data_IF_108320151587
#
_entry.id   IF_108320151587
#
_cell.length_a   1.000
_cell.length_b   1.000
_cell.length_c   1.000
_cell.angle_alpha   90.00
_cell.angle_beta   90.00
_cell.angle_gamma   90.00
#
_symmetry.space_group_name_H-M   'P 1'
#
loop_
_entity.id
_entity.type
_entity.pdbx_description
1 polymer ?
#
# COMPACT_ATOMS: atom_id res chain seq x y z
N UNK A 1 -70.17 50.07 -0.67
CA UNK A 1 -69.03 49.56 -0.52
C UNK A 1 -68.55 49.13 -1.34
N UNK A 2 -66.88 49.36 -1.51
CA UNK A 2 -66.05 48.85 -2.47
C UNK A 2 -64.92 48.69 -1.51
N UNK A 3 -64.70 47.14 -2.08
CA UNK A 3 -63.24 46.26 -1.16
C UNK A 3 -61.95 46.36 -1.75
N UNK A 4 -60.95 47.33 -1.89
CA UNK A 4 -59.73 47.06 -2.20
C UNK A 4 -58.94 45.97 -2.00
N UNK A 5 -58.90 45.08 -2.78
CA UNK A 5 -57.86 44.10 -2.55
C UNK A 5 -56.70 44.07 -1.18
N UNK A 6 -56.05 43.07 -0.71
CA UNK A 6 -55.22 43.26 0.62
C UNK A 6 -53.50 43.06 -0.23
N UNK A 7 -52.78 43.57 -0.16
CA UNK A 7 -51.16 44.56 -0.39
C UNK A 7 -50.28 42.92 -0.12
N UNK A 8 -49.38 42.61 -1.08
CA UNK A 8 -48.76 41.61 -0.96
C UNK A 8 -47.63 41.55 0.08
N UNK A 9 -47.50 40.94 1.05
CA UNK A 9 -46.77 41.12 2.24
C UNK A 9 -45.22 40.41 1.65
N UNK A 10 -44.14 40.75 1.68
CA UNK A 10 -42.64 40.33 1.21
C UNK A 10 -42.53 38.96 2.27
N UNK A 11 -42.57 37.73 1.73
CA UNK A 11 -41.87 36.92 2.19
C UNK A 11 -39.98 36.61 2.39
N UNK A 12 -39.51 36.79 3.94
CA UNK A 12 -38.37 35.91 4.10
C UNK A 12 -37.86 34.97 3.11
N UNK A 13 -36.79 35.88 2.47
CA UNK A 13 -36.18 34.72 2.00
C UNK A 13 -34.79 34.08 2.74
N UNK A 14 -35.84 32.87 3.05
CA UNK A 14 -34.51 31.60 3.60
C UNK A 14 -34.46 30.61 2.57
N UNK A 15 -33.69 30.50 1.80
CA UNK A 15 -33.08 29.58 0.89
C UNK A 15 -31.75 29.10 0.74
N UNK A 16 -31.30 28.43 0.86
CA UNK A 16 -30.03 27.59 0.34
C UNK A 16 -28.58 27.81 0.59
N UNK A 17 -28.56 27.48 1.90
CA UNK A 17 -27.11 27.40 2.04
C UNK A 17 -26.28 26.11 2.15
N UNK A 18 -27.15 25.04 1.00
CA UNK A 18 -26.80 23.53 1.42
C UNK A 18 -26.45 23.07 0.03
N UNK A 19 -24.98 23.09 0.16
CA UNK A 19 -24.66 22.12 -1.12
C UNK A 19 -23.43 22.63 -2.38
N UNK A 20 -22.11 23.25 -1.50
CA UNK A 20 -20.95 23.66 -2.17
C UNK A 20 -19.93 23.04 -1.39
N UNK A 21 -19.50 22.01 -1.34
CA UNK A 21 -18.48 21.14 -0.55
C UNK A 21 -17.51 20.61 -2.21
N UNK A 22 -17.72 21.15 -3.26
CA UNK A 22 -16.80 20.58 -4.62
C UNK A 22 -15.63 22.01 -4.46
N UNK A 23 -14.59 22.15 -4.32
CA UNK A 23 -13.37 22.85 -4.61
C UNK A 23 -13.49 23.82 -3.54
N UNK A 24 -13.97 24.07 -2.52
CA UNK A 24 -13.31 24.98 -1.64
C UNK A 24 -12.57 24.47 -0.48
N UNK A 25 -11.91 23.50 -0.38
CA UNK A 25 -11.24 22.69 0.43
C UNK A 25 -9.28 23.54 0.80
N UNK A 26 -9.15 23.64 -0.23
CA UNK A 26 -8.17 24.08 -0.55
C UNK A 26 -7.98 25.61 0.18
N UNK A 27 -8.90 26.36 -0.24
CA UNK A 27 -9.69 27.85 0.02
C UNK A 27 -9.73 28.28 1.79
N UNK A 28 -10.58 26.89 2.36
CA UNK A 28 -10.95 26.96 3.29
C UNK A 28 -9.57 26.91 4.52
N UNK A 29 -8.73 25.70 4.23
CA UNK A 29 -7.24 25.78 4.60
C UNK A 29 -6.23 27.12 4.98
N UNK A 30 -6.36 27.67 3.19
CA UNK A 30 -5.81 29.16 3.50
C UNK A 30 -6.67 29.97 3.98
N UNK A 31 -7.81 30.20 4.14
CA UNK A 31 -8.75 31.41 4.89
C UNK A 31 -7.79 31.21 6.28
N UNK A 32 -8.34 29.87 7.48
CA UNK A 32 -7.89 29.80 8.43
C UNK A 32 -6.32 29.59 9.02
N UNK A 33 -5.57 29.50 7.93
CA UNK A 33 -4.16 29.38 8.11
C UNK A 33 -3.87 31.13 8.21
N UNK A 34 -4.53 32.08 7.12
CA UNK A 34 -3.91 33.70 7.18
C UNK A 34 -4.63 34.15 7.91
N UNK A 35 -6.21 33.74 8.44
CA UNK A 35 -6.90 34.41 9.51
C UNK A 35 -6.22 34.38 10.58
N UNK A 36 -5.03 33.37 11.03
CA UNK A 36 -4.87 33.23 12.41
C UNK A 36 -3.32 33.88 12.15
N UNK A 37 -2.70 34.14 11.36
CA UNK A 37 -1.55 34.87 11.10
C UNK A 37 -2.28 36.34 11.12
N UNK A 38 -2.98 36.76 10.39
CA UNK A 38 -3.36 38.48 10.49
C UNK A 38 -3.76 38.82 11.61
N UNK A 39 -4.75 38.21 12.32
CA UNK A 39 -5.15 38.70 13.65
C UNK A 39 -3.98 38.28 15.14
N UNK A 40 -3.22 37.84 14.52
CA UNK A 40 -2.02 37.71 15.74
C UNK A 40 -1.38 38.62 15.35
N UNK A 41 -1.02 38.87 14.06
CA UNK A 41 -0.43 40.06 13.55
C UNK A 41 -0.60 41.34 14.18
N UNK A 42 -2.23 41.68 14.92
CA UNK A 42 -2.93 42.63 15.56
C UNK A 42 -4.06 43.64 14.65
N UNK A 43 -3.65 42.60 13.47
CA UNK A 43 -4.92 43.00 12.35
C UNK A 43 -6.09 43.17 12.80
N UNK A 44 -7.61 44.31 12.73
CA UNK A 44 -8.70 43.96 13.13
C UNK A 44 -9.10 42.83 12.32
N UNK A 45 -10.63 42.25 12.72
CA UNK A 45 -11.08 40.64 12.32
C UNK A 45 -11.77 41.30 10.42
N UNK A 46 -12.16 42.38 10.81
CA UNK A 46 -12.74 43.07 9.52
C UNK A 46 -12.02 43.11 8.43
N UNK A 47 -10.40 44.12 8.59
CA UNK A 47 -9.59 44.39 7.44
C UNK A 47 -8.98 42.87 7.33
N UNK A 48 -9.12 41.75 7.97
CA UNK A 48 -8.45 40.45 8.22
C UNK A 48 -9.55 40.21 6.89
N UNK A 49 -10.63 39.91 7.03
CA UNK A 49 -11.80 39.36 6.24
C UNK A 49 -11.49 39.89 4.63
N UNK A 50 -11.83 41.25 5.02
CA UNK A 50 -11.79 41.84 3.70
C UNK A 50 -10.10 41.75 2.86
N UNK A 51 -9.08 41.81 3.42
CA UNK A 51 -7.81 41.22 2.86
C UNK A 51 -8.33 40.07 1.74
N UNK A 52 -8.22 38.91 3.18
CA UNK A 52 -8.62 37.58 2.54
C UNK A 52 -9.62 37.52 1.60
N UNK A 53 -10.62 38.35 1.41
CA UNK A 53 -11.27 38.02 0.15
C UNK A 53 -11.03 38.40 -1.02
N UNK A 54 -10.02 38.81 -1.06
CA UNK A 54 -9.07 39.53 -2.32
C UNK A 54 -8.49 38.72 -2.80
N UNK A 55 -7.95 37.64 -1.98
CA UNK A 55 -7.48 36.31 -2.38
C UNK A 55 -8.33 34.94 -2.62
N UNK A 56 -8.97 35.21 -2.36
CA UNK A 56 -9.94 34.04 -2.77
C UNK A 56 -9.97 33.91 -4.04
N UNK A 57 -10.34 32.50 -5.17
CA UNK A 57 -9.91 32.23 -6.26
C UNK A 57 -11.46 31.90 -6.46
N UNK A 58 -12.51 31.11 -5.92
CA UNK A 58 -13.44 30.63 -5.91
C UNK A 58 -15.04 32.05 -5.90
N UNK A 59 -16.00 32.00 -6.09
CA UNK A 59 -16.69 33.32 -5.89
C UNK A 59 -17.78 32.83 -5.01
N UNK A 60 -18.11 31.43 -4.90
CA UNK A 60 -18.28 31.04 -3.54
C UNK A 60 -18.02 30.97 -2.00
N UNK A 61 -16.30 31.20 -2.38
CA UNK A 61 -15.61 31.67 -0.87
C UNK A 61 -15.72 32.92 -0.85
N UNK A 62 -15.65 33.91 -1.97
CA UNK A 62 -15.82 35.40 -2.15
C UNK A 62 -17.57 35.85 -1.19
N UNK A 63 -18.45 34.77 -1.33
CA UNK A 63 -19.73 35.14 -1.09
C UNK A 63 -19.50 35.01 0.52
N UNK A 64 -19.12 34.11 0.66
CA UNK A 64 -18.84 33.58 2.06
C UNK A 64 -18.13 34.60 3.15
N UNK A 65 -17.06 34.99 2.78
CA UNK A 65 -16.54 36.30 3.17
C UNK A 65 -17.27 37.68 3.02
N UNK A 66 -17.89 38.03 2.27
CA UNK A 66 -19.07 39.26 1.96
C UNK A 66 -20.07 39.12 3.31
N UNK A 67 -20.83 37.61 3.12
CA UNK A 67 -21.58 37.23 4.45
C UNK A 67 -21.21 37.68 5.25
N UNK A 68 -19.97 36.91 6.21
CA UNK A 68 -18.99 37.04 7.21
C UNK A 68 -18.44 38.35 7.70
N UNK A 69 -18.47 39.44 6.53
CA UNK A 69 -18.35 40.61 7.23
C UNK A 69 -19.54 41.11 7.67
N UNK A 70 -20.65 40.85 6.63
CA UNK A 70 -22.03 41.76 6.59
C UNK A 70 -22.44 41.38 8.34
N UNK A 71 -22.44 39.85 8.84
CA UNK A 71 -22.71 39.63 10.09
C UNK A 71 -22.01 40.56 11.12
N UNK A 72 -20.45 40.29 10.78
CA UNK A 72 -19.80 40.76 12.11
C UNK A 72 -19.64 42.37 12.04
N UNK A 73 -19.86 43.34 10.72
CA UNK A 73 -19.96 44.44 10.89
C UNK A 73 -21.57 45.05 11.51
N UNK A 74 -22.90 44.06 11.56
CA UNK A 74 -23.45 43.73 12.16
C UNK A 74 -23.81 43.82 13.77
N UNK A 75 -22.44 43.51 14.19
CA UNK A 75 -22.53 43.51 15.53
C UNK A 75 -22.85 42.07 16.31
N UNK A 76 -22.57 40.95 15.59
CA UNK A 76 -22.50 39.39 15.66
C UNK A 76 -21.18 39.13 16.23
N UNK A 77 -21.94 38.24 17.20
CA UNK A 77 -20.10 38.07 17.58
C UNK A 77 -19.27 36.94 16.74
N UNK A 78 -18.13 37.00 16.67
CA UNK A 78 -17.03 36.52 15.30
C UNK A 78 -17.48 34.62 15.36
N UNK A 79 -17.37 34.46 16.50
CA UNK A 79 -17.58 32.69 16.87
C UNK A 79 -18.99 32.60 15.71
N UNK A 80 -20.09 32.94 16.14
CA UNK A 80 -21.39 32.96 15.96
C UNK A 80 -21.48 33.16 14.32
N UNK A 81 -20.92 33.80 13.14
CA UNK A 81 -21.06 34.35 12.43
C UNK A 81 -19.52 33.57 11.32
N UNK A 82 -18.86 33.06 12.25
CA UNK A 82 -17.98 31.90 11.48
C UNK A 82 -18.64 30.65 11.47
N UNK A 83 -19.59 30.04 12.47
CA UNK A 83 -20.12 28.99 12.93
C UNK A 83 -21.50 28.40 11.50
N UNK A 84 -22.12 29.69 11.48
CA UNK A 84 -22.78 29.96 10.10
C UNK A 84 -22.31 29.74 9.01
N UNK A 85 -20.93 29.72 8.64
CA UNK A 85 -20.29 29.29 7.47
C UNK A 85 -19.84 27.79 6.99
N UNK A 86 -19.96 26.99 7.89
CA UNK A 86 -19.75 25.56 8.48
C UNK A 86 -18.56 25.18 7.86
N UNK A 87 -17.38 26.41 7.45
CA UNK A 87 -16.14 26.05 7.40
C UNK A 87 -15.54 25.79 8.86
N UNK A 88 -15.50 26.01 9.68
CA UNK A 88 -14.46 25.42 10.82
C UNK A 88 -15.21 23.95 11.50
N UNK A 89 -14.60 23.44 11.89
CA UNK A 89 -15.39 22.43 12.53
C UNK A 89 -15.19 22.85 14.12
N UNK A 90 -16.41 22.33 14.60
CA UNK A 90 -17.42 22.45 16.04
C UNK A 90 -16.55 23.11 17.26
N UNK A 91 -15.56 21.92 17.57
CA UNK A 91 -14.28 22.22 18.13
C UNK A 91 -13.37 23.60 18.35
N UNK A 92 -13.15 24.04 17.26
CA UNK A 92 -12.53 25.22 16.25
C UNK A 92 -13.63 26.09 17.03
N UNK A 93 -15.13 26.52 16.76
CA UNK A 93 -15.73 27.64 16.76
C UNK A 93 -15.86 27.33 18.92
N UNK A 94 -15.76 26.14 19.38
CA UNK A 94 -15.83 26.66 20.71
C UNK A 94 -14.62 27.40 21.67
N UNK A 95 -13.26 27.21 20.90
CA UNK A 95 -12.25 27.65 21.22
C UNK A 95 -12.42 29.02 20.51
N UNK A 96 -12.98 29.51 19.65
CA UNK A 96 -13.34 31.26 18.89
C UNK A 96 -14.39 31.76 20.03
N UNK A 97 -15.39 31.19 20.59
CA UNK A 97 -16.25 31.31 21.44
C UNK A 97 -16.08 32.26 23.01
N UNK A 98 -15.08 31.19 23.40
CA UNK A 98 -14.10 31.58 24.38
C UNK A 98 -13.20 32.25 24.53
N UNK A 99 -12.38 31.98 23.30
CA UNK A 99 -11.37 33.18 22.92
C UNK A 99 -11.98 34.69 23.12
N UNK A 100 -13.45 35.10 22.63
CA UNK A 100 -14.38 36.17 22.25
C UNK A 100 -14.87 36.35 23.46
N UNK A 101 -15.45 35.70 24.29
CA UNK A 101 -16.33 36.08 25.41
C UNK A 101 -14.64 36.23 26.58
N UNK A 102 -13.69 35.74 26.61
CA UNK A 102 -12.38 36.14 27.51
C UNK A 102 -11.34 37.14 27.06
N UNK A 103 -11.70 38.00 25.99
CA UNK A 103 -10.61 38.71 25.21
C UNK A 103 -9.09 37.81 24.74
N UNK A 104 -9.28 36.70 24.80
CA UNK A 104 -7.88 35.68 24.57
C UNK A 104 -8.23 35.19 23.10
N UNK A 105 -8.52 35.73 22.31
CA UNK A 105 -9.20 35.36 20.79
C UNK A 105 -7.84 34.93 19.78
N UNK A 106 -6.79 35.98 19.85
CA UNK A 106 -5.54 35.58 19.45
C UNK A 106 -4.65 34.47 19.87
N UNK A 107 -4.79 34.14 21.42
CA UNK A 107 -3.94 32.88 21.54
C UNK A 107 -4.55 31.48 21.40
N UNK A 108 -6.01 31.73 21.46
CA UNK A 108 -7.26 30.73 20.72
C UNK A 108 -6.37 29.89 19.21
N UNK A 109 -6.91 31.15 18.02
CA UNK A 109 -6.47 31.07 16.73
C UNK A 109 -4.80 30.97 16.76
N UNK A 110 -3.79 30.67 17.66
CA UNK A 110 -2.77 30.37 17.46
C UNK A 110 -2.79 29.07 17.43
N UNK A 111 -3.58 28.02 18.63
CA UNK A 111 -3.26 26.81 19.27
C UNK A 111 -4.61 26.28 17.86
N UNK A 112 -5.24 26.85 17.20
CA UNK A 112 -6.51 26.24 15.80
C UNK A 112 -5.19 25.79 14.61
N UNK A 113 -4.55 27.30 14.26
CA UNK A 113 -3.42 27.14 12.99
C UNK A 113 -2.29 26.06 13.94
N UNK A 114 -2.04 25.78 15.04
CA UNK A 114 -0.76 25.07 15.14
C UNK A 114 -1.28 23.27 14.62
N UNK A 115 -2.73 23.16 15.34
CA UNK A 115 -3.43 21.61 15.42
C UNK A 115 -3.43 21.31 13.34
N UNK A 116 -3.65 22.72 13.09
CA UNK A 116 -4.30 22.44 11.41
C UNK A 116 -2.83 22.13 10.96
N UNK A 117 -1.75 23.21 10.65
CA UNK A 117 -0.57 22.63 10.30
C UNK A 117 -0.08 21.27 10.68
N UNK A 118 -0.43 20.52 12.19
CA UNK A 118 -0.11 19.64 11.96
C UNK A 118 -1.02 17.98 11.69
N UNK A 119 -2.56 18.41 10.81
CA UNK A 119 -2.87 17.96 10.51
C UNK A 119 -2.63 18.14 8.77
N UNK A 120 -2.09 19.00 8.65
CA UNK A 120 -1.67 19.20 6.99
C UNK A 120 -0.48 18.65 6.65
N UNK A 121 0.50 18.61 7.89
CA UNK A 121 1.48 17.74 7.71
C UNK A 121 1.46 16.33 7.92
N UNK A 122 0.27 15.93 8.92
CA UNK A 122 0.53 14.57 8.59
C UNK A 122 -0.36 13.69 7.39
N UNK A 123 -1.56 15.04 6.74
CA UNK A 123 -1.92 14.17 5.78
C UNK A 123 -0.94 14.32 4.18
N UNK A 124 0.01 15.62 4.15
CA UNK A 124 1.02 15.27 3.29
C UNK A 124 1.57 14.25 3.66
N UNK A 125 2.66 13.64 5.09
CA UNK A 125 2.85 12.84 4.90
C UNK A 125 2.55 11.03 4.63
N UNK A 126 0.73 11.36 4.84
CA UNK A 126 0.08 9.98 4.40
C UNK A 126 0.13 10.18 2.85
N UNK A 127 -0.24 11.21 2.19
CA UNK A 127 -0.18 11.37 0.85
C UNK A 127 1.69 11.06 0.15
N UNK A 128 2.48 11.26 0.93
CA UNK A 128 3.69 11.25 0.37
C UNK A 128 4.27 9.57 0.27
N UNK A 129 3.64 9.06 1.47
CA UNK A 129 3.59 7.56 2.10
C UNK A 129 3.18 6.58 1.08
N UNK A 130 1.88 7.06 0.74
CA UNK A 130 1.03 6.65 -0.58
C UNK A 130 1.17 6.51 -2.29
N UNK A 131 2.34 7.50 -2.51
CA UNK A 131 2.31 7.88 -3.43
C UNK A 131 3.70 7.01 -4.68
N UNK A 132 4.21 6.09 -3.95
CA UNK A 132 4.82 5.46 -4.51
C UNK A 132 4.00 4.00 -5.05
N UNK A 133 3.60 3.40 -3.62
CA UNK A 133 2.46 2.48 -3.93
C UNK A 133 1.49 2.50 -5.02
N UNK A 134 1.28 4.17 -5.30
CA UNK A 134 -0.19 4.02 -6.33
C UNK A 134 1.04 4.10 -7.52
N UNK A 135 2.45 4.82 -7.91
CA UNK A 135 2.61 4.41 -8.81
C UNK A 135 3.00 3.03 -9.29
N UNK A 136 3.63 2.43 -8.49
CA UNK A 136 3.98 0.85 -9.12
C UNK A 136 2.98 0.57 -9.43
N UNK A 137 1.96 0.25 -8.77
CA UNK A 137 0.54 -0.38 -9.12
C UNK A 137 0.02 0.15 -10.64
N UNK A 138 0.16 1.25 -10.34
CA UNK A 138 -0.53 2.01 -12.04
C UNK A 138 0.51 1.58 -13.37
N UNK A 139 1.81 1.92 -13.04
CA UNK A 139 2.91 1.23 -14.16
C UNK A 139 2.39 -0.12 -13.77
N UNK A 140 2.31 -1.33 -13.45
CA UNK A 140 1.98 -2.21 -13.21
C UNK A 140 0.57 -3.12 -14.10
N UNK A 141 -0.29 -2.17 -13.21
CA UNK A 141 -1.51 -2.28 -14.12
C UNK A 141 -1.85 -2.05 -15.86
N UNK A 142 -0.65 -1.32 -16.27
CA UNK A 142 -0.54 -0.34 -17.47
C UNK A 142 0.21 -1.32 -18.34
N UNK A 143 1.07 -1.63 -17.89
CA UNK A 143 2.01 -2.81 -18.56
C UNK A 143 1.26 -4.37 -18.40
N UNK A 144 0.09 -4.68 -17.39
CA UNK A 144 -0.37 -5.91 -17.78
C UNK A 144 -1.41 -5.78 -18.63
N UNK A 145 -2.13 -4.31 -18.90
CA UNK A 145 -3.16 -4.46 -19.83
C UNK A 145 -2.27 -4.77 -21.08
N UNK A 146 -1.50 -3.78 -21.17
CA UNK A 146 -0.65 -3.64 -22.57
C UNK A 146 -0.18 -5.10 -22.97
N UNK A 147 0.36 -5.65 -22.28
CA UNK A 147 0.50 -7.20 -22.81
C UNK A 147 -0.26 -8.05 -22.74
N UNK A 148 -1.74 -8.08 -21.87
CA UNK A 148 -2.58 -8.81 -22.61
C UNK A 148 -3.48 -8.54 -23.91
N UNK A 149 -3.83 -7.05 -23.85
CA UNK A 149 -4.03 -6.85 -25.11
C UNK A 149 -3.53 -6.54 -26.51
N UNK A 150 -2.13 -6.57 -26.24
CA UNK A 150 -1.32 -6.56 -27.65
C UNK A 150 -0.90 -7.44 -27.64
N UNK A 151 0.35 -8.43 -27.01
CA UNK A 151 1.50 -9.07 -26.99
C UNK A 151 0.90 -10.58 -27.21
N UNK A 152 -0.41 -11.09 -26.38
CA UNK A 152 -1.16 -12.20 -26.05
C UNK A 152 -2.08 -12.66 -27.74
N UNK A 153 -2.52 -11.79 -28.03
CA UNK A 153 -3.32 -12.17 -29.12
C UNK A 153 -2.59 -12.74 -30.60
N UNK A 154 -1.56 -11.62 -30.37
CA UNK A 154 -0.71 -12.17 -31.90
C UNK A 154 0.06 -13.61 -31.18
N UNK A 155 0.42 -13.94 -30.00
CA UNK A 155 0.98 -14.99 -30.02
C UNK A 155 0.10 -15.95 -29.55
N UNK A 156 -1.27 -16.08 -29.68
CA UNK A 156 -2.44 -17.02 -29.99
C UNK A 156 -2.39 -17.38 -31.57
N UNK A 157 -2.85 -16.41 -32.87
CA UNK A 157 -2.57 -16.39 -33.79
C UNK A 157 -1.89 -17.93 -34.04
N UNK A 158 -0.70 -17.54 -33.70
CA UNK A 158 1.15 -18.63 -34.22
C UNK A 158 0.28 -19.42 -33.19
N UNK A 159 0.15 -19.87 -32.17
CA UNK A 159 0.05 -21.06 -31.17
C UNK A 159 -1.22 -21.94 -32.17
N UNK A 160 -2.43 -21.28 -32.43
CA UNK A 160 -3.74 -21.45 -32.90
C UNK A 160 -2.94 -22.67 -34.38
N UNK A 161 -2.47 -21.65 -35.22
CA UNK A 161 -1.93 -22.15 -36.36
C UNK A 161 -0.75 -23.47 -36.36
N UNK A 162 -0.43 -23.67 -34.92
CA UNK A 162 0.29 -24.56 -34.73
C UNK A 162 -0.19 -25.94 -34.09
N UNK A 163 -2.01 -25.99 -34.00
CA UNK A 163 -2.65 -26.87 -33.83
C UNK A 163 -2.44 -27.09 -32.29
N UNK A 164 -1.96 -26.56 -31.31
CA UNK A 164 -1.88 -26.71 -29.89
C UNK A 164 -2.93 -26.52 -28.94
N UNK A 165 -3.07 -27.13 -27.97
CA UNK A 165 -3.71 -27.16 -26.63
C UNK A 165 -2.99 -26.14 -26.18
N UNK A 166 -3.79 -24.70 -25.97
CA UNK A 166 -3.40 -23.78 -25.09
C UNK A 166 -3.71 -24.12 -23.25
N UNK A 167 -2.95 -24.15 -22.47
CA UNK A 167 -3.02 -23.83 -21.04
C UNK A 167 -4.14 -22.67 -20.58
N UNK A 168 -4.83 -23.28 -19.77
CA UNK A 168 -6.13 -22.37 -19.21
C UNK A 168 -5.78 -20.70 -19.45
N UNK A 169 -4.41 -20.78 -18.35
CA UNK A 169 -3.79 -19.24 -18.05
C UNK A 169 -3.51 -18.69 -19.37
N UNK A 170 -3.04 -19.14 -20.53
CA UNK A 170 -2.89 -18.48 -21.73
C UNK A 170 -4.36 -18.09 -22.48
N UNK A 171 -5.45 -18.88 -22.13
CA UNK A 171 -7.09 -18.42 -23.00
C UNK A 171 -7.64 -18.12 -22.22
N UNK A 172 -6.59 -17.65 -20.77
CA UNK A 172 -8.08 -16.75 -19.88
C UNK A 172 -7.42 -15.36 -20.38
N UNK A 173 -6.27 -15.19 -20.68
CA UNK A 173 -5.76 -13.98 -21.05
C UNK A 173 -5.81 -13.72 -22.55
N UNK A 174 -5.91 -14.53 -23.29
CA UNK A 174 -6.23 -14.23 -24.28
C UNK A 174 -8.21 -13.52 -24.43
N UNK A 175 -8.90 -14.18 -23.46
CA UNK A 175 -9.86 -13.89 -23.65
C UNK A 175 -10.46 -12.80 -23.10
N UNK A 176 -9.38 -12.67 -21.90
CA UNK A 176 -9.17 -10.56 -21.45
C UNK A 176 -9.10 -9.89 -22.44
N UNK A 177 -8.06 -10.15 -23.17
CA UNK A 177 -7.17 -9.54 -24.48
C UNK A 177 -8.33 -9.02 -25.75
N UNK A 178 -8.83 -9.57 -26.24
CA UNK A 178 -10.06 -9.53 -27.55
C UNK A 178 -11.05 -9.11 -26.41
N UNK A 179 -11.62 -9.34 -25.66
CA UNK A 179 -12.51 -8.32 -24.52
C UNK A 179 -12.42 -7.04 -24.40
N UNK A 180 -11.03 -6.95 -24.07
CA UNK A 180 -10.32 -5.86 -24.41
C UNK A 180 -10.30 -4.80 -25.78
N UNK A 181 -10.21 -5.86 -26.41
CA UNK A 181 -9.78 -5.32 -27.92
C UNK A 181 -11.20 -5.12 -28.63
N UNK A 182 -12.36 -5.42 -28.00
CA UNK A 182 -13.53 -5.05 -28.87
C UNK A 182 -14.47 -4.18 -27.75
N UNK A 183 -14.67 -4.56 -26.43
CA UNK A 183 -15.17 -3.77 -25.65
C UNK A 183 -14.51 -2.52 -24.81
N UNK A 184 -13.11 -2.44 -24.60
CA UNK A 184 -11.87 -1.97 -23.65
C UNK A 184 -12.67 -0.59 -23.58
N UNK A 185 -12.99 -0.05 -24.69
CA UNK A 185 -13.15 1.65 -25.01
C UNK A 185 -14.34 1.89 -23.76
N UNK A 186 -15.71 1.00 -23.51
CA UNK A 186 -16.98 0.52 -22.76
C UNK A 186 -16.44 0.24 -21.55
N UNK A 187 -15.20 -0.71 -21.77
CA UNK A 187 -15.93 -1.63 -20.60
C UNK A 187 -14.27 -1.47 -19.71
N UNK A 188 -13.69 -0.48 -19.89
CA UNK A 188 -12.47 -0.49 -19.28
C UNK A 188 -13.28 1.01 -18.59
N UNK A 189 -13.62 2.39 -18.47
CA UNK A 189 -14.58 3.03 -18.29
C UNK A 189 -15.69 2.46 -17.22
N UNK A 190 -16.55 1.56 -17.55
CA UNK A 190 -17.60 0.72 -16.92
C UNK A 190 -16.98 0.18 -15.92
N UNK A 191 -16.11 -0.17 -15.58
CA UNK A 191 -14.96 -0.99 -14.53
C UNK A 191 -14.63 -0.49 -13.73
N UNK A 192 -13.80 0.92 -14.26
CA UNK A 192 -13.54 1.82 -13.15
C UNK A 192 -14.78 2.17 -12.54
N UNK A 193 -15.85 2.78 -13.02
CA UNK A 193 -16.85 3.38 -12.69
C UNK A 193 -17.69 2.49 -11.49
N UNK A 194 -17.33 1.23 -11.90
CA UNK A 194 -18.38 -0.18 -10.49
C UNK A 194 -17.38 0.08 -9.61
N UNK A 195 -16.18 -0.26 -9.78
CA UNK A 195 -15.40 0.55 -8.64
C UNK A 195 -15.19 1.33 -7.50
N UNK A 196 -15.30 2.41 -8.46
CA UNK A 196 -15.62 4.10 -7.96
C UNK A 196 -16.86 3.94 -7.08
N UNK A 197 -17.43 3.29 -7.67
CA UNK A 197 -19.05 3.14 -6.98
C UNK A 197 -19.18 2.31 -5.83
N UNK A 198 -18.34 1.09 -5.78
CA UNK A 198 -18.39 0.03 -4.86
C UNK A 198 -17.61 1.16 -4.19
N UNK A 199 -16.52 1.48 -4.32
CA UNK A 199 -15.81 1.93 -3.07
C UNK A 199 -16.31 3.27 -2.86
N UNK A 200 -17.22 4.11 -2.87
CA UNK A 200 -17.61 5.44 -2.62
C UNK A 200 -18.68 5.18 -1.54
N UNK A 201 -20.08 3.26 -1.75
CA UNK A 201 -20.49 2.82 -1.40
C UNK A 201 -19.79 2.07 0.15
N UNK A 202 -18.84 1.68 -0.09
CA UNK A 202 -18.49 0.80 1.23
C UNK A 202 -17.71 2.02 2.10
N UNK A 203 -16.69 3.35 1.83
CA UNK A 203 -15.94 3.74 1.96
C UNK A 203 -16.49 5.56 3.14
N UNK A 204 -17.61 5.59 1.88
CA UNK A 204 -17.58 6.92 1.47
C UNK A 204 -19.46 7.20 2.25
N UNK A 205 -20.72 6.07 1.93
CA UNK A 205 -21.88 6.63 1.75
C UNK A 205 -22.02 6.38 3.60
N UNK A 206 -22.90 7.39 4.01
CA UNK A 206 -22.90 7.94 5.61
C UNK A 206 -23.81 6.24 6.33
N UNK A 207 -24.47 5.43 5.37
CA UNK A 207 -25.39 4.04 6.32
C UNK A 207 -24.37 3.23 6.22
N UNK A 208 -23.50 2.84 4.96
CA UNK A 208 -22.57 1.63 4.41
C UNK A 208 -21.10 2.08 5.20
N UNK A 209 -20.78 3.24 5.60
CA UNK A 209 -18.89 3.71 5.97
C UNK A 209 -18.87 2.52 7.24
N UNK A 210 -19.97 1.76 7.79
CA UNK A 210 -19.05 0.86 8.95
C UNK A 210 -18.66 -0.34 8.64
N UNK A 211 -19.09 -0.60 7.38
CA UNK A 211 -18.52 -1.88 6.73
C UNK A 211 -17.27 -1.24 6.30
N UNK A 212 -16.72 -0.50 5.32
CA UNK A 212 -15.61 -0.02 5.24
C UNK A 212 -14.67 0.04 6.33
N UNK A 213 -15.24 0.74 7.47
CA UNK A 213 -13.86 0.82 8.60
C UNK A 213 -14.06 -0.79 9.34
N UNK A 214 -15.00 -1.61 9.44
CA UNK A 214 -14.90 -3.01 10.23
C UNK A 214 -13.87 -3.74 9.27
N UNK A 215 -13.67 -3.36 7.65
CA UNK A 215 -12.64 -3.71 6.84
C UNK A 215 -11.02 -3.18 7.14
N UNK A 216 -11.22 -1.92 7.19
CA UNK A 216 -10.09 -1.56 7.47
C UNK A 216 -9.33 -1.32 8.89
N UNK A 217 -10.47 -1.85 10.13
CA UNK A 217 -9.70 -2.23 11.19
C UNK A 217 -9.37 -3.14 11.54
N UNK A 218 -9.84 -4.52 10.31
CA UNK A 218 -9.13 -5.67 10.72
C UNK A 218 -7.64 -6.28 10.23
N UNK A 219 -7.27 -4.83 9.66
CA UNK A 219 -5.46 -4.77 9.30
C UNK A 219 -5.17 -3.99 10.48
N UNK A 220 -3.99 -4.87 11.40
CA UNK A 220 -3.13 -4.79 12.06
C UNK A 220 -2.88 -3.37 12.40
N UNK A 221 -2.22 -3.00 11.22
CA UNK A 221 -1.40 -1.93 10.61
C UNK A 221 -2.04 -0.37 11.05
N UNK A 222 -3.30 -0.80 9.90
CA UNK A 222 -4.00 0.46 9.96
C UNK A 222 -5.08 0.61 11.63
N UNK A 223 -5.17 -0.52 12.31
CA UNK A 223 -5.75 0.39 13.17
C UNK A 223 -5.21 0.50 14.30
N UNK A 224 -3.97 -0.05 14.28
CA UNK A 224 -2.50 1.03 15.22
C UNK A 224 -2.72 2.39 14.91
N UNK A 225 -2.57 2.46 12.97
CA UNK A 225 -2.58 3.73 13.15
C UNK A 225 -3.79 4.51 13.60
N UNK A 226 -5.08 4.04 13.18
CA UNK A 226 -6.09 5.18 13.59
C UNK A 226 -6.57 5.53 15.47
N UNK A 227 -6.05 4.34 15.84
CA UNK A 227 -5.84 4.49 17.70
C UNK A 227 -4.76 5.62 17.63
N UNK A 228 -3.59 5.84 17.16
CA UNK A 228 -2.69 6.54 17.41
C UNK A 228 -3.31 8.07 17.07
N UNK A 229 -4.25 7.82 15.87
CA UNK A 229 -4.47 9.40 15.55
C UNK A 229 -5.92 9.99 16.24
N UNK A 230 -6.23 8.87 17.26
CA UNK A 230 -7.88 9.45 17.64
C UNK A 230 -6.96 9.30 19.22
N UNK A 231 -6.12 8.88 19.76
CA UNK A 231 -5.40 9.11 21.13
C UNK A 231 -4.79 11.15 20.63
N UNK A 232 -3.90 10.93 19.64
CA UNK A 232 -3.36 12.53 19.42
C UNK A 232 -4.12 13.58 19.26
N UNK A 233 -5.61 13.43 18.71
CA UNK A 233 -6.77 14.64 19.15
C UNK A 233 -7.47 14.46 20.00
N UNK A 234 -7.74 13.05 21.01
CA UNK A 234 -7.90 13.71 21.99
C UNK A 234 -7.28 14.06 23.08
N UNK A 235 -6.09 13.97 23.02
CA UNK A 235 -5.13 15.06 23.54
C UNK A 235 -5.05 16.49 23.19
N UNK A 236 -5.01 16.87 21.84
CA UNK A 236 -4.47 18.25 21.78
C UNK A 236 -6.11 19.10 21.79
N UNK A 237 -7.20 18.32 21.33
CA UNK A 237 -8.50 18.98 21.35
C UNK A 237 -8.95 18.93 22.77
N UNK A 238 -8.58 18.05 23.59
CA UNK A 238 -9.61 17.78 25.01
C UNK A 238 -8.49 18.94 25.99
N UNK A 239 -7.02 18.45 25.60
CA UNK A 239 -5.97 19.71 26.32
C UNK A 239 -5.89 21.61 26.23
N UNK A 240 -6.34 21.46 24.85
CA UNK A 240 -6.38 22.91 23.94
C UNK A 240 -7.88 23.93 24.59
N UNK A 241 -9.05 22.92 24.49
CA UNK A 241 -10.15 23.85 25.54
C UNK A 241 -10.16 23.49 26.84
N UNK A 242 -9.37 22.63 27.47
CA UNK A 242 -9.72 22.95 28.92
C UNK A 242 -8.54 24.19 29.48
N UNK A 243 -7.40 23.92 28.81
CA UNK A 243 -6.34 25.06 28.92
C UNK A 243 -6.96 26.69 28.68
N UNK A 244 -7.92 26.16 27.41
CA UNK A 244 -8.13 27.83 27.59
C UNK A 244 -9.87 28.03 28.11
N UNK A 245 -10.05 27.17 29.84
CA UNK A 245 -10.83 26.86 30.49
C UNK A 245 -12.17 26.54 30.00
N UNK A 246 -12.60 25.81 29.12
CA UNK A 246 -13.78 25.46 28.72
C UNK A 246 -14.23 24.19 29.63
N UNK A 247 -15.42 23.96 30.28
CA UNK A 247 -15.62 22.86 30.56
C UNK A 247 -15.56 21.58 30.05
N UNK A 248 -14.83 20.25 30.69
CA UNK A 248 -14.60 19.26 30.71
C UNK A 248 -15.97 18.23 29.81
N UNK A 249 -17.27 18.64 29.92
CA UNK A 249 -18.27 18.44 29.34
C UNK A 249 -18.50 18.90 28.04
N UNK A 250 -18.30 19.76 28.11
CA UNK A 250 -18.31 20.76 26.20
C UNK A 250 -17.49 20.47 25.83
N UNK A 251 -16.12 20.63 26.41
CA UNK A 251 -14.51 19.70 25.74
C UNK A 251 -14.80 18.39 25.19
N UNK A 252 -15.65 17.63 26.24
CA UNK A 252 -15.81 16.24 25.50
C UNK A 252 -17.21 16.18 24.53
N UNK A 253 -18.05 16.85 24.26
CA UNK A 253 -18.48 17.13 23.27
C UNK A 253 -17.93 17.82 22.12
N UNK A 254 -17.36 18.33 22.09
CA UNK A 254 -16.68 19.36 21.03
C UNK A 254 -15.52 18.39 20.32
N UNK A 255 -14.78 17.14 20.93
CA UNK A 255 -14.59 15.81 20.85
C UNK A 255 -14.99 15.15 20.12
N UNK A 256 -16.42 14.81 20.78
CA UNK A 256 -17.00 13.73 20.12
C UNK A 256 -17.83 14.46 18.29
N UNK A 257 -17.68 15.23 18.09
CA UNK A 257 -18.23 15.85 16.74
C UNK A 257 -16.84 15.92 16.62
N UNK A 258 -15.51 15.74 16.66
CA UNK A 258 -14.17 16.29 15.66
C UNK A 258 -13.96 14.80 15.31
N UNK A 259 -14.24 13.66 15.68
CA UNK A 259 -13.85 12.45 15.46
C UNK A 259 -14.94 12.05 14.16
N UNK A 260 -14.08 11.30 12.98
CA UNK A 260 -14.64 10.57 11.94
C UNK A 260 -15.25 9.08 12.10
N UNK A 261 -14.83 8.11 13.61
CA UNK A 261 -14.74 7.44 14.24
C UNK A 261 -15.69 7.15 14.81
N UNK A 262 -16.88 6.44 14.26
CA UNK A 262 -18.22 6.07 14.76
C UNK A 262 -17.96 5.08 16.20
N UNK A 263 -16.77 4.54 16.66
CA UNK A 263 -16.59 3.55 17.80
C UNK A 263 -15.92 4.78 18.84
N UNK A 264 -15.31 5.92 18.76
CA UNK A 264 -14.91 6.71 19.19
C UNK A 264 -15.65 7.39 19.37
N UNK A 265 -16.42 7.91 18.87
CA UNK A 265 -18.04 9.14 19.23
C UNK A 265 -18.68 8.20 19.93
N UNK A 266 -19.09 7.01 20.27
CA UNK A 266 -19.80 6.68 21.08
C UNK A 266 -18.91 6.37 22.72
N UNK A 267 -17.92 6.10 22.30
CA UNK A 267 -17.17 6.07 23.34
C UNK A 267 -17.08 7.36 24.00
N UNK A 268 -16.61 8.79 23.47
CA UNK A 268 -16.40 9.90 24.03
C UNK A 268 -17.79 10.31 24.03
N UNK A 269 -19.09 10.00 23.59
CA UNK A 269 -20.47 10.29 23.83
C UNK A 269 -20.62 9.78 25.74
N UNK A 270 -19.82 8.44 26.18
CA UNK A 270 -20.25 7.65 27.60
C UNK A 270 -19.17 8.64 28.06
N UNK A 271 -18.14 8.82 27.87
CA UNK A 271 -17.59 9.47 28.68
C UNK A 271 -17.68 10.93 29.09
N UNK A 272 -18.83 11.90 27.79
CA UNK A 272 -18.98 13.37 28.48
C UNK A 272 -20.25 12.52 29.65
N UNK A 273 -21.22 11.38 29.04
CA UNK A 273 -22.44 11.58 30.04
C UNK A 273 -21.49 10.87 31.64
N UNK A 274 -21.18 10.09 31.55
CA UNK A 274 -20.55 9.64 32.87
C UNK A 274 -19.75 10.87 34.18
N UNK A 275 -18.92 11.64 33.02
CA UNK A 275 -18.14 13.31 33.75
C UNK A 275 -19.33 14.12 33.82
N UNK A 276 -20.21 14.17 33.42
CA UNK A 276 -21.52 15.16 33.86
C UNK A 276 -22.35 14.68 35.15
N UNK A 277 -22.06 13.16 35.50
CA UNK A 277 -23.03 12.44 36.39
C UNK A 277 -22.49 12.47 37.79
N UNK A 278 -20.69 13.36 37.06
CA UNK A 278 -19.68 13.93 38.54
C UNK A 278 -18.76 12.23 38.89
N UNK A 279 -18.56 11.51 37.73
CA UNK A 279 -17.69 10.66 37.72
C UNK A 279 -16.24 10.65 36.95
N UNK A 280 -15.20 10.23 37.79
CA UNK A 280 -13.91 10.50 37.51
C UNK A 280 -13.59 9.70 36.16
N UNK A 281 -12.59 10.21 35.50
CA UNK A 281 -12.11 9.54 34.35
C UNK A 281 -11.78 8.39 34.22
N UNK A 282 -11.05 7.71 35.42
CA UNK A 282 -10.53 6.75 36.13
C UNK A 282 -12.08 5.48 35.77
N UNK A 283 -12.96 5.99 36.83
CA UNK A 283 -13.96 5.69 37.12
C UNK A 283 -15.29 4.89 35.13
N UNK A 284 -15.05 6.54 34.81
CA UNK A 284 -15.66 6.01 33.50
C UNK A 284 -14.98 5.44 32.23
N UNK A 285 -13.80 5.21 32.44
CA UNK A 285 -12.96 4.23 31.36
C UNK A 285 -12.98 2.55 31.94
N UNK A 286 -13.10 2.50 33.37
CA UNK A 286 -13.38 1.29 34.16
C UNK A 286 -14.85 0.83 33.65
N UNK A 287 -16.04 1.67 33.48
CA UNK A 287 -17.08 1.08 33.03
C UNK A 287 -17.05 1.37 31.30
N UNK A 288 -16.82 1.50 31.27
CA UNK A 288 -16.92 1.38 29.15
C UNK A 288 -15.85 -0.29 29.03
N UNK A 289 -16.55 -1.23 28.61
CA UNK A 289 -15.52 -2.88 28.44
C UNK A 289 -15.05 -2.63 27.62
N UNK A 290 -14.36 -1.99 26.61
CA UNK A 290 -13.89 -1.68 25.53
C UNK A 290 -12.94 -0.30 25.69
N UNK A 291 -12.93 0.39 27.00
CA UNK A 291 -11.91 1.13 27.00
C UNK A 291 -10.73 1.29 26.77
N UNK A 292 -10.00 -0.01 27.47
CA UNK A 292 -8.23 -0.21 27.02
C UNK A 292 -8.11 -0.74 25.42
N UNK A 293 -9.08 -1.16 24.60
CA UNK A 293 -8.79 -1.25 23.38
C UNK A 293 -8.86 0.32 22.54
N UNK A 294 -9.09 1.53 22.93
CA UNK A 294 -9.76 2.44 22.48
C UNK A 294 -8.53 3.69 23.20
N UNK A 295 -8.09 3.75 24.50
CA UNK A 295 -7.11 4.57 25.44
C UNK A 295 -6.05 3.08 25.81
N UNK A 296 -5.44 2.60 25.33
CA UNK A 296 -3.81 1.95 26.39
C UNK A 296 -4.49 2.37 27.28
N UNK A 297 -3.68 1.44 28.47
CA UNK A 297 -3.77 1.37 30.26
C UNK A 297 -2.80 2.78 30.47
N UNK A 298 -1.26 2.80 29.83
CA UNK A 298 -0.51 3.89 30.53
C UNK A 298 -1.40 5.10 29.93
N UNK A 299 -2.01 5.21 28.68
CA UNK A 299 -2.75 6.73 28.92
C UNK A 299 -3.69 7.26 29.49
N UNK A 300 -4.41 5.98 29.82
CA UNK A 300 -5.73 5.94 31.00
C UNK A 300 -5.05 6.81 32.59
N UNK A 301 -3.70 5.96 32.88
CA UNK A 301 -3.22 6.54 34.41
C UNK A 301 -2.77 7.63 34.05
N UNK A 302 -2.02 7.85 32.93
CA UNK A 302 -1.89 9.84 32.84
C UNK A 302 -2.99 10.71 32.90
N UNK A 303 -3.74 10.24 32.21
CA UNK A 303 -5.11 10.84 32.69
C UNK A 303 -5.86 11.38 33.45
N UNK A 304 -6.01 9.64 34.50
CA UNK A 304 -6.29 9.79 36.15
C UNK A 304 -4.83 10.34 36.83
N UNK A 305 -3.89 10.61 36.42
CA UNK A 305 -3.00 11.64 37.23
C UNK A 305 -3.18 12.63 36.95
N UNK A 306 -3.22 13.24 36.10
CA UNK A 306 -3.56 14.58 35.69
C UNK A 306 -4.78 15.00 36.27
N UNK A 307 -5.90 14.50 36.23
CA UNK A 307 -7.20 14.75 37.13
C UNK A 307 -7.00 14.63 38.38
N UNK A 308 -6.29 13.96 39.21
CA UNK A 308 -5.43 13.91 40.54
C UNK A 308 -4.96 15.09 40.64
N UNK A 309 -3.74 15.32 40.40
CA UNK A 309 -3.09 16.51 40.25
C UNK A 309 -3.40 18.02 39.94
N UNK A 310 -4.40 17.93 39.39
CA UNK A 310 -5.31 19.51 38.63
C UNK A 310 -4.03 19.41 37.46
N UNK A 311 -3.21 18.79 36.54
CA UNK A 311 -2.57 19.24 35.81
C UNK A 311 -3.50 18.35 34.65
N UNK A 312 -4.59 18.31 34.16
CA UNK A 312 -5.06 17.78 33.32
C UNK A 312 -5.03 17.98 31.93
N UNK A 313 -4.74 19.35 31.72
CA UNK A 313 -4.72 20.02 30.15
C UNK A 313 -3.45 19.72 29.60
N UNK A 314 -2.35 19.69 30.45
CA UNK A 314 -1.11 19.84 29.95
C UNK A 314 -0.46 18.29 30.48
N UNK A 315 -1.50 17.60 30.51
CA UNK A 315 -1.11 16.44 30.82
C UNK A 315 -1.54 15.56 29.35
N UNK A 316 -3.02 16.06 29.18
CA UNK A 316 -3.43 15.73 27.75
C UNK A 316 -3.13 16.26 26.49
N UNK A 317 -2.45 17.50 26.15
CA UNK A 317 -1.76 18.19 25.49
C UNK A 317 0.09 17.04 25.03
N UNK A 318 0.40 16.55 26.38
CA UNK A 318 1.93 15.84 26.29
C UNK A 318 0.83 14.46 25.76
N UNK A 319 0.17 13.60 25.68
CA UNK A 319 -0.32 12.22 25.39
C UNK A 319 -0.73 13.08 23.62
N UNK A 320 -0.76 14.12 23.24
CA UNK A 320 -1.53 14.36 22.00
C UNK A 320 -0.08 14.43 21.29
N UNK A 321 1.01 15.17 21.94
CA UNK A 321 2.43 15.07 21.17
C UNK A 321 3.17 13.70 20.88
N UNK A 322 3.23 12.80 22.27
CA UNK A 322 3.62 11.54 22.24
C UNK A 322 2.95 10.76 20.88
N UNK A 323 1.53 10.60 21.06
CA UNK A 323 0.96 9.98 19.71
C UNK A 323 0.83 10.98 18.83
N UNK A 324 1.00 11.73 18.24
CA UNK A 324 1.26 12.11 17.20
C UNK A 324 2.62 12.00 16.63
N UNK A 325 3.75 11.91 17.71
CA UNK A 325 4.97 11.21 17.03
C UNK A 325 5.23 9.72 16.68
N UNK A 326 4.56 8.77 17.43
CA UNK A 326 3.93 7.82 17.40
C UNK A 326 3.32 7.30 15.72
N UNK A 327 2.25 8.10 15.41
CA UNK A 327 1.70 8.40 14.22
C UNK A 327 2.50 8.48 13.20
N UNK A 328 3.47 9.28 13.08
CA UNK A 328 4.88 9.50 12.50
C UNK A 328 5.51 8.36 11.78
N UNK A 329 6.33 7.70 13.35
CA UNK A 329 6.55 6.71 12.83
C UNK A 329 6.06 5.52 12.31
N UNK A 330 4.79 5.20 12.74
CA UNK A 330 3.42 4.33 12.36
C UNK A 330 3.13 4.54 10.72
N UNK A 331 2.93 5.54 10.16
CA UNK A 331 3.26 6.20 8.72
C UNK A 331 4.35 5.74 8.21
N UNK A 332 5.34 5.84 8.40
CA UNK A 332 6.92 5.50 8.00
C UNK A 332 6.67 3.28 8.05
N UNK A 333 6.50 2.82 8.86
CA UNK A 333 6.41 1.64 8.74
C UNK A 333 5.45 1.06 8.08
N UNK A 334 4.03 1.68 7.90
CA UNK A 334 3.03 1.57 6.84
C UNK A 334 3.40 1.21 5.58
N UNK A 335 4.45 2.38 5.13
CA UNK A 335 5.27 2.38 3.83
C UNK A 335 5.97 0.90 3.64
N UNK A 336 6.80 0.54 4.51
CA UNK A 336 7.80 0.20 4.37
C UNK A 336 7.29 -1.60 4.34
N UNK A 337 6.19 -1.66 5.00
CA UNK A 337 5.25 -3.01 4.81
C UNK A 337 4.41 -3.21 3.65
N UNK A 338 4.39 -2.03 3.07
CA UNK A 338 3.79 -1.81 1.93
C UNK A 338 4.04 -2.77 0.79
N UNK A 339 5.82 -2.44 1.06
CA UNK A 339 6.70 -2.76 -0.22
C UNK A 339 6.50 -4.26 -0.26
N UNK A 340 7.19 -5.24 0.18
CA UNK A 340 7.21 -6.53 0.21
C UNK A 340 5.35 -6.99 -0.50
N UNK A 341 4.55 -6.57 0.27
CA UNK A 341 3.09 -6.61 0.04
C UNK A 341 2.73 -6.33 -1.70
N UNK A 342 3.52 -4.93 -1.95
CA UNK A 342 3.42 -4.66 -3.79
C UNK A 342 4.13 -5.78 -4.64
N UNK A 343 5.44 -6.09 -3.79
CA UNK A 343 6.58 -6.86 -4.66
C UNK A 343 5.77 -8.74 -4.95
N UNK A 344 5.40 -8.84 -3.96
CA UNK A 344 4.64 -9.97 -4.26
C UNK A 344 3.11 -10.10 -4.87
N UNK A 345 2.71 -8.87 -5.23
CA UNK A 345 1.42 -9.02 -5.88
C UNK A 345 2.32 -8.73 -7.72
N UNK A 346 3.42 -7.84 -7.70
CA UNK A 346 4.00 -7.43 -9.01
C UNK A 346 3.93 -8.90 -9.60
N UNK A 347 5.14 -9.60 -8.62
CA UNK A 347 5.75 -10.53 -8.69
C UNK A 347 4.88 -11.60 -9.47
N UNK A 348 3.50 -11.76 -8.72
CA UNK A 348 2.52 -12.97 -9.11
C UNK A 348 2.09 -12.31 -10.54
N UNK A 349 2.00 -11.10 -10.74
CA UNK A 349 1.22 -10.64 -12.19
C UNK A 349 2.47 -10.93 -13.16
N UNK A 350 3.97 -10.67 -13.14
CA UNK A 350 4.71 -10.71 -13.73
C UNK A 350 4.96 -12.27 -13.64
N UNK A 351 5.33 -13.12 -13.11
CA UNK A 351 4.73 -15.07 -13.03
C UNK A 351 3.48 -15.46 -14.39
N UNK A 352 2.66 -14.82 -13.30
CA UNK A 352 1.46 -15.15 -14.59
C UNK A 352 1.42 -14.73 -15.73
N UNK A 353 2.09 -13.45 -16.03
CA UNK A 353 2.01 -13.62 -17.73
C UNK A 353 3.12 -13.90 -18.08
N UNK A 354 4.63 -14.61 -17.55
CA UNK A 354 5.41 -15.20 -18.30
C UNK A 354 4.84 -16.74 -18.43
N UNK A 355 4.18 -17.11 -16.97
CA UNK A 355 3.63 -18.73 -17.80
C UNK A 355 2.41 -18.40 -18.62
N UNK A 356 2.00 -17.88 -19.02
CA UNK A 356 1.14 -17.50 -20.30
C UNK A 356 1.73 -17.34 -21.37
N UNK A 357 2.80 -16.99 -21.43
CA UNK A 357 3.71 -16.79 -23.28
C UNK A 357 4.38 -17.78 -22.83
N UNK A 358 5.26 -18.58 -21.79
CA UNK A 358 6.08 -19.60 -21.65
C UNK A 358 5.70 -21.30 -21.86
N UNK A 359 4.39 -21.51 -21.20
CA UNK A 359 4.15 -22.60 -21.26
C UNK A 359 3.61 -22.82 -22.78
N UNK A 360 2.68 -22.26 -23.23
CA UNK A 360 3.05 -22.69 -24.60
C UNK A 360 4.26 -23.11 -25.62
N UNK A 361 4.85 -22.88 -25.35
CA UNK A 361 6.48 -22.76 -25.78
C UNK A 361 6.96 -24.13 -25.96
N UNK A 362 6.84 -24.64 -24.36
CA UNK A 362 7.29 -25.66 -23.96
C UNK A 362 6.44 -27.11 -24.54
N UNK A 363 4.99 -26.57 -24.57
CA UNK A 363 4.03 -27.45 -25.30
C UNK A 363 4.33 -28.05 -26.85
N UNK A 364 5.19 -27.12 -27.35
CA UNK A 364 5.87 -27.00 -29.04
C UNK A 364 6.68 -27.96 -28.58
N UNK A 365 8.18 -28.03 -27.96
CA UNK A 365 9.08 -28.56 -27.52
C UNK A 365 8.57 -30.18 -27.22
N UNK A 366 8.02 -29.73 -26.55
CA UNK A 366 7.39 -31.54 -25.70
C UNK A 366 6.86 -32.27 -27.10
N UNK A 367 5.62 -31.68 -27.74
CA UNK A 367 4.97 -32.19 -28.79
C UNK A 367 5.66 -32.55 -30.21
N UNK A 368 6.54 -31.80 -30.33
CA UNK A 368 7.62 -32.44 -31.57
C UNK A 368 8.55 -34.08 -31.43
N UNK A 369 8.30 -33.90 -29.92
CA UNK A 369 9.27 -35.23 -29.38
C UNK A 369 8.30 -36.37 -29.48
N UNK A 370 6.94 -36.57 -30.15
CA UNK A 370 6.07 -37.24 -29.76
C UNK A 370 5.65 -38.17 -31.40
N UNK A 371 6.24 -37.39 -32.63
CA UNK A 371 6.57 -37.43 -33.68
C UNK A 371 7.24 -38.08 -34.18
N UNK A 372 8.62 -38.40 -33.30
CA UNK A 372 9.64 -38.79 -34.07
C UNK A 372 9.59 -40.58 -34.01
N UNK A 373 8.29 -40.78 -33.45
CA UNK A 373 7.77 -42.24 -33.79
C UNK A 373 7.40 -42.63 -35.36
N UNK A 374 7.98 -42.68 -35.99
CA UNK A 374 7.11 -42.91 -37.61
C UNK A 374 7.08 -45.17 -37.25
N UNK A 375 5.85 -45.27 -37.31
CA UNK A 375 5.55 -46.68 -37.44
C UNK A 375 6.58 -47.30 -37.95
N UNK A 376 7.23 -47.91 -37.81
CA UNK A 376 8.20 -49.05 -38.62
C UNK A 376 7.21 -50.01 -38.30
N UNK A 377 6.91 -50.34 -38.95
CA UNK A 377 5.82 -52.06 -38.98
C UNK A 377 6.88 -52.99 -38.07
N UNK A 378 6.53 -53.96 -36.97
CA UNK A 378 7.22 -55.23 -36.64
C UNK A 378 7.70 -55.66 -38.02
N UNK A 379 9.38 -56.09 -37.45
CA UNK A 379 10.21 -56.67 -38.85
C UNK A 379 9.58 -57.96 -38.33
N UNK A 380 9.70 -59.17 -40.21
CA UNK A 380 8.91 -60.24 -39.94
C UNK A 380 9.69 -61.34 -39.10
N UNK A 381 9.28 -62.66 -38.69
CA UNK A 381 9.81 -63.38 -37.55
C UNK A 381 11.47 -63.76 -38.38
N UNK A 382 11.97 -63.64 -37.79
CA UNK A 382 13.57 -64.37 -38.25
C UNK A 382 13.44 -65.95 -38.61
N UNK A 383 14.05 -66.35 -39.95
CA UNK A 383 14.05 -67.67 -40.55
C UNK A 383 15.70 -67.76 -40.24
N UNK A 384 15.71 -68.85 -39.16
CA UNK A 384 16.75 -69.42 -38.62
C UNK A 384 17.54 -69.97 -40.02
N UNK A 385 18.73 -68.88 -40.69
CA UNK A 385 19.20 -69.55 -41.38
C UNK A 385 21.34 -69.41 -41.41
N UNK A 386 21.89 -70.76 -41.33
CA UNK A 386 23.16 -70.67 -40.67
C UNK A 386 23.71 -70.55 -41.43
N UNK A 387 25.04 -69.94 -41.66
CA UNK A 387 26.27 -69.52 -42.74
C UNK A 387 27.00 -68.49 -42.18
N UNK A 388 28.06 -68.75 -41.52
CA UNK A 388 29.39 -69.16 -41.32
C UNK A 388 30.27 -68.02 -42.54
N UNK A 389 31.53 -67.64 -41.64
CA UNK A 389 32.74 -67.17 -42.26
C UNK A 389 32.49 -65.40 -41.73
N UNK A 390 33.30 -64.83 -40.57
CA UNK A 390 33.93 -63.58 -41.41
C UNK A 390 35.14 -64.04 -42.14
N UNK A 391 36.31 -62.84 -42.85
CA UNK A 391 36.40 -61.38 -42.88
C UNK A 391 36.36 -60.34 -44.35
N UNK A 392 36.92 -60.03 -44.71
CA UNK A 392 37.05 -58.48 -43.73
C UNK A 392 36.73 -56.96 -44.18
N UNK A 393 37.30 -56.03 -43.21
CA UNK A 393 36.88 -54.67 -42.94
C UNK A 393 37.08 -54.03 -44.05
N UNK A 394 36.53 -53.37 -45.32
CA UNK A 394 36.80 -52.02 -45.44
C UNK A 394 36.08 -50.68 -46.02
N UNK A 395 36.27 -50.32 -45.13
CA UNK A 395 36.62 -48.46 -45.00
C UNK A 395 35.31 -47.41 -46.24
N UNK A 396 34.74 -46.71 -45.56
CA UNK A 396 35.34 -45.49 -45.78
C UNK A 396 34.77 -44.44 -44.70
N UNK A 397 36.02 -44.07 -44.06
CA UNK A 397 36.12 -42.55 -43.89
C UNK A 397 35.11 -41.77 -42.95
N UNK A 398 36.01 -41.65 -41.78
CA UNK A 398 34.93 -40.35 -41.27
C UNK A 398 36.71 -39.43 -41.00
N UNK A 399 36.91 -38.37 -41.74
CA UNK A 399 37.97 -37.67 -41.14
C UNK A 399 38.43 -37.90 -39.59
N UNK A 400 39.82 -38.05 -39.44
CA UNK A 400 40.53 -37.26 -38.04
C UNK A 400 40.69 -36.12 -38.37
N UNK A 401 40.93 -35.78 -37.00
CA UNK A 401 41.33 -34.98 -36.04
C UNK A 401 41.74 -35.11 -34.83
N UNK A 402 42.85 -35.54 -34.53
CA UNK A 402 42.98 -35.66 -33.11
C UNK A 402 43.72 -34.13 -32.50
N UNK A 403 43.12 -33.91 -31.69
CA UNK A 403 43.74 -32.69 -30.36
C UNK A 403 43.97 -33.57 -29.52
N UNK A 404 45.51 -34.21 -29.51
CA UNK A 404 46.01 -35.51 -28.58
C UNK A 404 46.02 -33.82 -27.43
N UNK A 405 45.13 -33.85 -27.11
CA UNK A 405 45.44 -33.22 -25.19
C UNK A 405 45.99 -34.51 -24.56
N UNK A 406 47.52 -34.60 -24.22
CA UNK A 406 47.64 -35.03 -23.17
C UNK A 406 47.17 -34.88 -22.02
N UNK A 407 46.62 -36.28 -21.95
CA UNK A 407 44.98 -36.05 -20.95
C UNK A 407 45.97 -36.39 -19.09
N UNK A 408 46.41 -35.72 -17.87
CA UNK A 408 47.03 -35.62 -17.01
C UNK A 408 47.00 -36.81 -16.29
N UNK A 409 47.39 -37.52 -16.35
CA UNK A 409 47.61 -38.86 -16.17
C UNK A 409 47.26 -38.94 -13.93
N UNK A 410 47.71 -37.66 -13.35
CA UNK A 410 47.06 -37.52 -12.50
C UNK A 410 46.33 -35.86 -11.53
N UNK A 411 45.45 -35.87 -11.47
CA UNK A 411 44.99 -34.76 -11.04
C UNK A 411 44.64 -34.35 -9.34
N UNK A 412 45.16 -33.45 -8.69
CA UNK A 412 44.74 -33.14 -7.30
C UNK A 412 43.57 -32.07 -7.62
N UNK A 413 42.77 -32.28 -6.43
CA UNK A 413 41.66 -31.42 -6.05
C UNK A 413 41.89 -29.90 -5.70
N UNK A 414 41.52 -28.90 -5.99
CA UNK A 414 41.92 -27.50 -5.29
C UNK A 414 40.99 -27.49 -4.51
N UNK A 415 41.37 -26.46 -3.43
CA UNK A 415 40.14 -25.79 -2.33
C UNK A 415 39.69 -24.87 -3.09
N UNK A 416 38.21 -24.96 -3.11
CA UNK A 416 37.19 -23.72 -3.54
C UNK A 416 37.59 -22.52 -3.02
N UNK A 417 36.87 -21.25 -3.45
CA UNK A 417 37.11 -20.07 -3.41
C UNK A 417 36.84 -19.09 -1.91
N UNK A 418 36.24 -20.45 -1.32
CA UNK A 418 36.30 -19.47 0.16
C UNK A 418 36.71 -20.96 1.39
N UNK A 419 37.78 -21.34 1.10
CA UNK A 419 38.59 -22.25 1.79
C UNK A 419 37.85 -23.39 2.26
N UNK A 420 36.61 -23.88 0.97
CA UNK A 420 35.99 -24.88 1.63
C UNK A 420 37.04 -26.52 1.06
N UNK A 421 37.09 -27.26 2.24
CA UNK A 421 37.77 -28.27 1.98
C UNK A 421 37.33 -29.78 1.22
N UNK A 422 35.62 -29.49 0.52
CA UNK A 422 35.25 -30.60 -0.27
C UNK A 422 34.58 -30.35 -1.39
N UNK A 423 34.63 -31.15 -2.59
CA UNK A 423 34.36 -31.21 -4.17
C UNK A 423 33.64 -32.15 -4.11
N UNK A 424 32.35 -31.75 -4.85
CA UNK A 424 30.92 -32.59 -5.50
C UNK A 424 31.86 -33.33 -6.54
N UNK A 425 31.38 -34.74 -6.93
CA UNK A 425 31.88 -35.44 -7.77
C UNK A 425 30.55 -36.24 -8.50
N UNK A 426 30.50 -35.74 -9.49
CA UNK A 426 29.04 -36.36 -10.53
C UNK A 426 29.19 -37.35 -11.29
N UNK A 427 27.76 -38.25 -11.90
CA UNK A 427 27.60 -39.03 -12.63
C UNK A 427 28.03 -38.36 -13.99
N UNK A 428 27.21 -37.65 -13.88
CA UNK A 428 27.62 -36.91 -15.97
C UNK A 428 28.43 -35.18 -15.58
N UNK A 429 29.48 -35.20 -17.05
CA UNK A 429 29.82 -34.07 -17.01
C UNK A 429 29.29 -32.76 -17.24
N UNK A 430 28.32 -32.37 -16.17
CA UNK A 430 27.60 -31.47 -16.18
C UNK A 430 26.99 -31.11 -14.76
N UNK A 431 27.32 -29.45 -14.74
CA UNK A 431 26.34 -28.81 -13.57
C UNK A 431 25.27 -29.19 -12.77
N UNK A 432 24.40 -29.98 -13.62
CA UNK A 432 23.01 -30.25 -13.19
C UNK A 432 23.43 -32.03 -12.87
N UNK A 433 23.95 -32.36 -13.12
CA UNK A 433 24.38 -33.68 -13.07
C UNK A 433 24.12 -34.44 -11.62
N UNK A 434 23.36 -35.06 -10.90
CA UNK A 434 23.38 -36.06 -10.00
C UNK A 434 25.13 -35.78 -9.07
N UNK A 435 24.88 -35.50 -7.57
CA UNK A 435 26.37 -35.24 -7.28
C UNK A 435 26.12 -36.84 -6.17
N UNK A 436 26.95 -37.84 -6.65
CA UNK A 436 27.36 -39.03 -6.10
C UNK A 436 28.30 -39.02 -4.99
N UNK A 437 29.43 -38.21 -4.63
CA UNK A 437 29.82 -38.10 -3.69
C UNK A 437 31.25 -36.93 -3.36
N UNK A 438 31.68 -36.79 -2.37
CA UNK A 438 32.51 -36.26 -2.33
C UNK A 438 33.88 -36.30 -1.82
N UNK A 439 34.45 -35.51 -2.44
CA UNK A 439 36.03 -35.86 -2.53
C UNK A 439 36.57 -34.33 -1.40
N UNK A 440 37.58 -35.13 -1.31
CA UNK A 440 38.84 -33.86 -0.22
C UNK A 440 39.70 -33.01 -1.28
N UNK A 441 40.10 -31.49 -0.56
CA UNK A 441 40.89 -30.62 -1.21
C UNK A 441 42.61 -31.46 -0.87
N UNK A 442 43.23 -31.93 -1.88
CA UNK A 442 44.78 -32.20 -2.04
C UNK A 442 44.51 -33.48 -1.95
N UNK A 443 43.42 -34.79 -2.23
CA UNK A 443 43.55 -35.26 -2.75
C UNK A 443 43.86 -35.67 -4.27
N UNK A 444 44.59 -36.45 -4.28
CA UNK A 444 45.38 -36.82 -5.70
C UNK A 444 44.33 -38.08 -6.55
N UNK A 445 43.79 -38.44 -7.90
CA UNK A 445 42.91 -38.84 -8.55
C UNK A 445 43.49 -39.53 -9.92
N UNK A 446 43.87 -40.25 -10.45
CA UNK A 446 44.11 -40.84 -11.83
C UNK A 446 42.92 -40.41 -12.80
N UNK A 447 43.04 -39.71 -13.39
CA UNK A 447 41.88 -39.04 -15.11
C UNK A 447 41.96 -39.92 -16.07
N UNK A 448 41.60 -40.39 -16.62
CA UNK A 448 41.14 -41.64 -17.82
C UNK A 448 40.48 -40.70 -19.17
N UNK A 449 39.84 -39.35 -19.02
CA UNK A 449 39.46 -39.19 -20.07
C UNK A 449 39.05 -36.98 -19.31
N UNK A 450 39.09 -36.56 -20.28
CA UNK A 450 38.69 -35.22 -20.06
C UNK A 450 37.44 -35.14 -21.38
N UNK A 451 36.01 -34.69 -21.41
CA UNK A 451 35.44 -34.38 -22.27
C UNK A 451 34.89 -32.77 -21.53
N UNK A 452 34.46 -31.54 -22.24
CA UNK A 452 33.25 -30.71 -21.81
C UNK A 452 33.82 -30.14 -20.77
N UNK A 453 35.12 -29.65 -20.86
CA UNK A 453 35.24 -29.10 -19.09
C UNK A 453 35.04 -29.80 -18.26
N UNK A 454 35.31 -31.20 -18.46
CA UNK A 454 35.39 -31.99 -16.74
C UNK A 454 36.12 -33.72 -17.25
N UNK A 455 36.81 -33.77 -15.87
CA UNK A 455 37.68 -34.53 -15.96
C UNK A 455 37.65 -35.70 -15.22
N UNK A 456 37.22 -36.90 -15.82
CA UNK A 456 37.07 -38.63 -15.07
C UNK A 456 37.85 -39.09 -14.74
N UNK A 457 37.91 -39.45 -13.44
CA UNK A 457 38.12 -40.01 -12.04
C UNK A 457 38.00 -41.27 -11.78
N UNK A 458 39.18 -42.19 -11.25
CA UNK A 458 38.90 -43.07 -11.01
C UNK A 458 38.71 -43.23 -9.22
N UNK A 459 38.29 -43.05 -8.66
CA UNK A 459 37.95 -42.65 -7.20
C UNK A 459 38.14 -44.77 -6.62
N UNK A 460 39.04 -45.13 -5.64
CA UNK A 460 38.99 -46.35 -5.28
C UNK A 460 37.93 -46.93 -4.20
N UNK A 461 37.15 -48.13 -4.99
CA UNK A 461 36.35 -48.82 -4.51
C UNK A 461 35.33 -48.15 -4.87
N UNK A 462 34.62 -46.86 -5.44
CA UNK A 462 33.76 -46.46 -5.74
C UNK A 462 33.49 -46.51 -7.48
N UNK A 463 34.43 -46.52 -8.12
CA UNK A 463 34.39 -46.17 -9.72
C UNK A 463 34.78 -45.09 -10.19
N UNK A 464 34.23 -44.72 -11.36
CA UNK A 464 34.15 -43.45 -12.75
C UNK A 464 33.38 -42.18 -11.96
N UNK A 465 34.02 -40.99 -12.00
CA UNK A 465 32.94 -40.08 -11.69
C UNK A 465 33.40 -38.84 -12.02
N UNK A 466 32.72 -37.79 -12.06
CA UNK A 466 32.90 -36.82 -12.79
C UNK A 466 33.62 -35.37 -12.39
N UNK A 467 34.26 -34.66 -12.52
CA UNK A 467 35.32 -33.31 -11.50
C UNK A 467 35.33 -32.58 -12.87
N UNK A 468 34.91 -31.29 -12.36
CA UNK A 468 34.71 -30.02 -13.23
C UNK A 468 36.14 -29.51 -13.38
N UNK A 469 36.51 -28.81 -14.66
CA UNK A 469 38.05 -28.47 -14.57
C UNK A 469 38.88 -27.27 -13.65
N UNK A 470 37.39 -26.24 -12.86
CA UNK A 470 38.00 -25.24 -12.50
C UNK A 470 38.20 -25.77 -11.14
N UNK A 471 38.05 -26.83 -10.30
CA UNK A 471 38.91 -27.28 -8.98
C UNK A 471 39.76 -27.93 -8.89
N UNK A 472 40.25 -28.38 -9.94
CA UNK A 472 41.58 -29.31 -10.26
C UNK A 472 42.85 -28.45 -10.65
N UNK A 473 43.85 -29.16 -10.34
CA UNK A 473 45.32 -29.19 -10.54
C UNK A 473 45.81 -30.38 -11.24
N UNK A 474 46.60 -29.89 -12.48
CA UNK A 474 47.00 -30.97 -13.29
C UNK A 474 48.61 -31.17 -12.43
N UNK A 475 48.65 -32.30 -12.08
CA UNK A 475 50.49 -32.96 -11.61
C UNK A 475 50.74 -33.41 -12.81
N UNK A 476 51.72 -32.74 -13.40
CA UNK A 476 52.60 -33.57 -14.73
C UNK A 476 54.14 -34.41 -13.95
N UNK A 477 54.34 -35.61 -14.48
CA UNK A 477 55.38 -36.08 -14.10
C UNK A 477 56.62 -35.44 -14.47
#
# INVERSE_FOLDING_TARGET
>A
MAKNPPSKTKTSHKQSILSISFGTGKEKEYFIENLTMLLTSGMDILSAVETLKGEMKTSAMRRIMDELKEEIDSGSPIWQALDKTKILPAHVISLLRIGEETGRLPENLLAVGEQQQKEKSFRAKLRSAMMYPALVVVISVVVGIGISWFILPRLATVFAALDLKLPFITIALIALGNFLAEYGIYAVPVFIAFFVTVFYYIFVFPQTKFIGQRILFSLPAIRKLVLEVEIARFGYILGNLLEAGIPVTQALNSLRQATTVKFYEKFYAHLQTNVEEGNSFQKSFASYKTSARLIPLPVQQMITSGEQSGRLPKTLLKIGEIYDAKTEITIKNLSVILEPILLVIVWLGVVGIALAVILPIYSLLGGLNNQGSIDTAPPPPRQTEVIESAPPEEQLQVEDEPIEQEIPRQIEILPGAGGGVLLNVRREPSLESEVIRQVGAGQVYQADLFENGWYRILIPGFGKAWVNEEFVGVIDE
#
